data_IF_315215913196
#
_entry.id   IF_315215913196
#
_cell.length_a   1.000
_cell.length_b   1.000
_cell.length_c   1.000
_cell.angle_alpha   90.00
_cell.angle_beta   90.00
_cell.angle_gamma   90.00
#
_symmetry.space_group_name_H-M   'P 1'
#
loop_
_entity.id
_entity.type
_entity.pdbx_description
1 polymer ?
#
# COMPACT_ATOMS: atom_id res chain seq x y z
N UNK A 1 -26.76 6.68 24.81
CA UNK A 1 -25.84 7.67 25.08
C UNK A 1 -24.75 6.76 24.50
N UNK A 2 -24.14 5.83 25.61
CA UNK A 2 -22.94 4.93 25.14
C UNK A 2 -22.99 4.38 23.70
N UNK A 3 -24.22 3.82 23.70
CA UNK A 3 -23.45 3.15 22.49
C UNK A 3 -23.27 4.00 20.95
N UNK A 4 -23.99 5.30 20.70
CA UNK A 4 -24.13 6.42 20.20
C UNK A 4 -22.19 6.69 20.51
N UNK A 5 -22.23 6.84 21.46
CA UNK A 5 -20.36 7.47 21.61
C UNK A 5 -19.50 6.58 20.79
N UNK A 6 -19.79 5.13 21.11
CA UNK A 6 -18.98 3.98 21.01
C UNK A 6 -19.11 3.99 19.15
N UNK A 7 -20.09 4.07 18.49
CA UNK A 7 -20.41 4.14 17.15
C UNK A 7 -19.10 5.39 16.92
N UNK A 8 -19.90 6.52 17.52
CA UNK A 8 -18.70 7.86 17.02
C UNK A 8 -17.06 7.38 17.25
N UNK A 9 -16.51 6.69 17.92
CA UNK A 9 -15.28 6.43 17.79
C UNK A 9 -14.12 5.24 16.93
N UNK A 10 -15.67 4.26 16.73
CA UNK A 10 -15.83 3.24 16.01
C UNK A 10 -15.39 4.06 14.68
N UNK A 11 -16.22 4.66 14.04
CA UNK A 11 -16.20 5.72 12.68
C UNK A 11 -14.92 6.03 12.84
N UNK A 12 -14.55 6.66 14.03
CA UNK A 12 -13.30 7.52 13.76
C UNK A 12 -12.39 7.04 13.89
N UNK A 13 -11.77 5.30 13.74
CA UNK A 13 -10.75 4.49 14.14
C UNK A 13 -10.79 4.03 12.77
N UNK A 14 -12.12 4.39 11.60
CA UNK A 14 -11.67 3.65 10.53
C UNK A 14 -11.15 5.18 9.32
N UNK A 15 -11.60 5.88 9.65
CA UNK A 15 -11.01 7.25 8.71
C UNK A 15 -9.37 6.66 8.21
N UNK A 16 -8.65 6.27 9.30
CA UNK A 16 -7.40 6.65 8.77
C UNK A 16 -7.23 5.25 7.56
N UNK A 17 -7.47 4.05 7.96
CA UNK A 17 -7.75 2.99 7.29
C UNK A 17 -8.60 3.11 5.57
N UNK A 18 -9.26 3.55 5.85
CA UNK A 18 -10.08 4.39 4.68
C UNK A 18 -9.36 5.30 3.70
N UNK A 19 -8.58 6.06 4.02
CA UNK A 19 -8.02 7.19 3.54
C UNK A 19 -6.38 6.51 3.32
N UNK A 20 -5.67 5.83 3.86
CA UNK A 20 -5.36 4.17 2.93
C UNK A 20 -5.35 4.02 1.67
N UNK A 21 -6.32 3.31 2.07
CA UNK A 21 -7.09 2.39 0.96
C UNK A 21 -7.34 3.07 -0.31
N UNK A 22 -7.84 4.29 0.01
CA UNK A 22 -7.94 5.49 -1.12
C UNK A 22 -7.03 6.00 -1.75
N UNK A 23 -5.91 5.99 -1.07
CA UNK A 23 -4.44 6.55 -1.55
C UNK A 23 -3.85 5.16 -2.27
N UNK A 24 -4.16 4.19 -1.74
CA UNK A 24 -3.12 3.25 -2.87
C UNK A 24 -4.36 3.10 -4.05
N UNK A 25 -5.60 2.86 -3.84
CA UNK A 25 -6.75 2.97 -4.95
C UNK A 25 -6.35 4.38 -6.15
N UNK A 26 -6.27 5.43 -5.67
CA UNK A 26 -5.83 6.18 -6.43
C UNK A 26 -4.66 6.27 -7.19
N UNK A 27 -3.77 5.58 -6.64
CA UNK A 27 -2.10 5.31 -7.37
C UNK A 27 -2.53 4.07 -8.35
N UNK A 28 -3.46 3.37 -7.86
CA UNK A 28 -3.78 2.42 -8.98
C UNK A 28 -4.63 2.65 -10.15
N UNK A 29 -5.26 3.66 -10.12
CA UNK A 29 -5.91 4.28 -11.10
C UNK A 29 -5.72 5.50 -11.53
N UNK A 30 -4.24 6.34 -11.27
CA UNK A 30 -4.12 7.36 -11.99
C UNK A 30 -3.44 7.17 -12.96
N UNK A 31 -3.75 8.47 -14.52
CA UNK A 31 -3.48 7.87 -16.04
C UNK A 31 -1.53 7.73 -15.42
N UNK A 32 -0.94 7.21 -16.42
CA UNK A 32 0.34 6.20 -16.17
C UNK A 32 1.51 7.23 -16.91
N UNK A 33 1.93 7.39 -16.57
CA UNK A 33 3.31 8.64 -17.19
C UNK A 33 4.74 7.83 -18.10
N UNK A 34 5.12 7.93 -19.00
CA UNK A 34 6.12 6.85 -19.56
C UNK A 34 7.28 7.48 -18.39
N UNK A 35 8.18 5.61 -18.92
CA UNK A 35 8.04 4.50 -19.80
C UNK A 35 6.70 3.93 -19.92
N UNK A 36 5.97 3.66 -18.30
CA UNK A 36 4.61 3.02 -18.29
C UNK A 36 3.97 2.94 -19.45
N UNK A 37 3.65 2.29 -19.94
CA UNK A 37 1.93 2.32 -21.54
C UNK A 37 1.01 2.02 -20.66
N UNK A 38 0.15 2.43 -21.00
CA UNK A 38 -1.28 2.60 -20.71
C UNK A 38 -1.65 1.14 -20.84
N UNK A 39 -1.18 0.32 -22.23
CA UNK A 39 -1.53 -1.29 -21.98
C UNK A 39 -1.28 -1.99 -21.09
N UNK A 40 -0.23 -1.65 -20.21
CA UNK A 40 0.37 -2.32 -19.15
C UNK A 40 -0.36 -2.10 -17.60
N UNK A 41 -1.78 -1.83 -17.59
CA UNK A 41 -2.02 -1.83 -16.86
C UNK A 41 -2.42 -2.99 -15.79
N UNK A 42 -2.49 -4.12 -16.52
CA UNK A 42 -2.97 -5.29 -16.00
C UNK A 42 -1.28 -5.69 -15.42
N UNK A 43 -0.28 -5.22 -15.30
CA UNK A 43 0.99 -5.74 -14.99
C UNK A 43 0.98 -4.80 -13.75
N UNK A 44 0.55 -3.72 -13.46
CA UNK A 44 0.28 -2.70 -12.82
C UNK A 44 -0.39 -3.11 -11.30
N UNK A 45 -1.47 -3.76 -11.91
CA UNK A 45 -2.83 -4.54 -11.02
C UNK A 45 -1.87 -5.66 -10.30
N UNK A 46 -1.27 -6.63 -11.25
CA UNK A 46 -0.57 -7.52 -10.72
C UNK A 46 0.59 -7.18 -9.62
N UNK A 47 1.37 -5.94 -9.58
CA UNK A 47 2.32 -5.71 -8.94
C UNK A 47 1.95 -5.05 -7.64
N UNK A 48 0.63 -4.15 -8.04
CA UNK A 48 0.08 -3.55 -6.98
C UNK A 48 -0.35 -4.58 -5.55
N UNK A 49 -0.98 -5.88 -6.31
CA UNK A 49 -1.31 -6.84 -5.61
C UNK A 49 -0.21 -7.65 -5.15
N UNK A 50 0.72 -8.23 -5.97
CA UNK A 50 1.65 -8.88 -5.16
C UNK A 50 2.26 -8.34 -3.77
N UNK A 51 3.15 -6.56 -3.70
CA UNK A 51 3.53 -5.69 -3.20
C UNK A 51 2.12 -5.82 -1.64
N UNK A 52 1.44 -6.29 -2.13
CA UNK A 52 0.40 -6.11 -0.45
C UNK A 52 0.13 -7.56 -0.27
N UNK A 53 0.44 -8.70 -0.95
CA UNK A 53 0.37 -9.80 -0.36
C UNK A 53 1.52 -11.01 -0.36
N UNK A 54 2.71 -10.69 -1.23
CA UNK A 54 3.92 -11.10 -1.45
C UNK A 54 4.73 -10.73 -1.48
N UNK A 55 5.08 -9.62 -0.38
CA UNK A 55 6.52 -8.67 0.19
C UNK A 55 7.76 -9.59 0.08
N UNK A 56 7.26 -11.13 0.31
CA UNK A 56 8.58 -12.48 0.49
C UNK A 56 9.19 -12.22 -0.76
N UNK A 57 8.77 -11.95 -1.67
CA UNK A 57 9.34 -11.94 -3.56
C UNK A 57 10.03 -11.06 -3.81
N UNK A 58 9.50 -10.07 -3.24
CA UNK A 58 10.54 -8.45 -3.39
C UNK A 58 11.77 -8.58 -2.88
N UNK A 59 11.77 -9.17 -1.47
CA UNK A 59 13.44 -9.27 -0.68
C UNK A 59 14.37 -9.39 -1.47
N UNK A 60 14.82 -10.34 -2.52
CA UNK A 60 15.42 -10.49 -3.56
C UNK A 60 16.50 -9.33 -4.68
N UNK A 61 14.95 -8.45 -4.78
CA UNK A 61 15.03 -7.45 -5.28
C UNK A 61 15.30 -6.00 -4.81
N UNK A 62 14.88 -5.67 -3.61
CA UNK A 62 15.02 -4.72 -2.30
C UNK A 62 15.87 -4.85 -1.13
N UNK A 63 17.15 -5.62 -0.98
CA UNK A 63 17.77 -6.28 -0.12
C UNK A 63 17.23 -5.70 1.53
N UNK A 64 16.97 -4.01 1.26
CA UNK A 64 16.44 -3.66 2.86
C UNK A 64 15.49 -4.11 3.30
N UNK A 65 14.57 -4.82 2.51
CA UNK A 65 13.04 -5.27 3.16
C UNK A 65 13.39 -6.65 3.85
N UNK A 66 14.72 -6.99 3.74
CA UNK A 66 15.24 -7.87 4.55
C UNK A 66 15.90 -8.07 5.87
N UNK A 67 15.60 -6.58 5.99
CA UNK A 67 16.45 -6.44 7.34
C UNK A 67 15.63 -5.17 8.21
N UNK A 68 15.71 -4.83 9.61
CA UNK A 68 15.13 -3.70 9.98
C UNK A 68 15.65 -2.41 9.81
N UNK A 69 15.14 -1.33 9.95
CA UNK A 69 15.78 0.00 8.79
C UNK A 69 16.72 0.56 9.52
N UNK A 70 16.95 0.20 11.03
CA UNK A 70 18.11 0.48 11.48
C UNK A 70 19.51 -0.44 11.01
N UNK A 71 19.63 -1.62 10.83
CA UNK A 71 20.24 -2.52 9.92
C UNK A 71 20.55 -2.30 8.66
N UNK A 72 19.68 -1.16 7.86
CA UNK A 72 19.85 -1.12 6.73
C UNK A 72 20.93 0.42 6.50
N UNK A 73 20.89 1.09 7.61
CA UNK A 73 21.33 2.63 8.07
C UNK A 73 22.98 2.48 8.12
N UNK A 74 23.16 1.39 9.20
CA UNK A 74 24.64 1.25 9.47
C UNK A 74 25.64 0.06 8.71
N UNK A 75 25.24 -0.08 7.47
CA UNK A 75 25.81 -0.44 6.08
C UNK A 75 26.95 0.15 5.54
#
# INVERSE_FOLDING_TARGET
MLITLITLLLAACTIVPLLLGLFTLYHLMRAKQRPADTSNRINHIRLWWFALTREDKFVGLFPWMARDEWDNVKK
#
